data_IF_711365861314
#
_entry.id   IF_711365861314
#
_cell.length_a   1.000
_cell.length_b   1.000
_cell.length_c   1.000
_cell.angle_alpha   90.00
_cell.angle_beta   90.00
_cell.angle_gamma   90.00
#
_symmetry.space_group_name_H-M   'P 1'
#
loop_
_entity.id
_entity.type
_entity.pdbx_description
1 polymer ?
#
# COMPACT_ATOMS: atom_id res chain seq x y z
N UNK A 1 -64.31 16.91 58.71
CA UNK A 1 -64.86 15.76 58.21
C UNK A 1 -66.04 15.53 57.40
N UNK A 2 -65.68 15.21 56.61
CA UNK A 2 -66.75 14.69 54.90
C UNK A 2 -66.36 15.24 54.04
N UNK A 3 -64.51 15.32 53.65
CA UNK A 3 -64.91 13.90 52.07
C UNK A 3 -66.24 14.67 51.30
N UNK A 4 -65.62 15.98 50.49
CA UNK A 4 -66.38 15.92 48.95
C UNK A 4 -65.56 14.65 48.44
N UNK A 5 -66.37 13.44 48.20
CA UNK A 5 -66.40 12.51 46.83
C UNK A 5 -67.12 12.83 45.60
N UNK A 6 -65.91 13.12 44.80
CA UNK A 6 -66.23 13.44 43.23
C UNK A 6 -66.87 12.05 42.93
N UNK A 7 -67.62 11.78 42.10
CA UNK A 7 -68.59 11.32 42.37
C UNK A 7 -67.84 9.85 41.31
N UNK A 8 -67.37 8.83 41.31
CA UNK A 8 -66.40 8.03 40.23
C UNK A 8 -67.37 7.84 39.27
N UNK A 9 -66.42 8.00 38.17
CA UNK A 9 -66.81 7.92 36.84
C UNK A 9 -67.79 6.66 36.23
N UNK A 10 -66.62 5.36 37.03
CA UNK A 10 -67.29 4.16 36.63
C UNK A 10 -68.89 3.87 37.29
N UNK A 11 -69.00 4.67 38.39
CA UNK A 11 -70.39 4.05 39.39
C UNK A 11 -71.42 5.27 38.68
N UNK A 12 -70.95 6.10 37.88
CA UNK A 12 -71.91 7.24 37.03
C UNK A 12 -72.47 6.77 35.46
N UNK A 13 -71.47 6.10 35.38
CA UNK A 13 -71.98 5.66 33.76
C UNK A 13 -72.22 3.69 34.02
N UNK A 14 -71.68 3.44 34.95
CA UNK A 14 -73.20 2.03 35.22
C UNK A 14 -74.12 2.36 36.12
N UNK A 15 -74.22 3.46 36.59
CA UNK A 15 -75.98 3.50 36.98
C UNK A 15 -76.76 4.46 36.00
N UNK A 16 -76.07 5.02 34.75
CA UNK A 16 -76.67 5.48 33.73
C UNK A 16 -77.27 4.46 32.69
N UNK A 17 -76.42 3.20 32.51
CA UNK A 17 -76.75 2.10 31.73
C UNK A 17 -77.88 1.15 32.64
N UNK A 18 -77.92 1.19 34.06
CA UNK A 18 -78.67 0.22 35.01
C UNK A 18 -80.25 0.94 34.76
N UNK A 19 -79.93 2.13 35.27
CA UNK A 19 -81.67 3.27 35.23
C UNK A 19 -82.41 2.75 33.71
N UNK A 20 -81.71 2.93 32.85
CA UNK A 20 -82.39 2.65 31.60
C UNK A 20 -82.74 1.24 31.03
N UNK A 21 -82.03 0.25 31.35
CA UNK A 21 -82.91 -1.10 31.73
C UNK A 21 -83.16 -1.54 32.02
N UNK A 22 -83.47 -1.46 33.83
CA UNK A 22 -84.83 -0.97 34.28
C UNK A 22 -86.21 -0.49 33.89
N UNK A 23 -85.86 0.72 33.26
CA UNK A 23 -87.11 1.31 32.87
C UNK A 23 -87.73 0.70 31.81
N UNK A 24 -86.64 0.35 30.42
CA UNK A 24 -87.23 -0.64 29.84
C UNK A 24 -87.86 -1.56 29.95
N UNK A 25 -87.29 -2.35 31.17
CA UNK A 25 -87.93 -3.81 31.39
C UNK A 25 -89.03 -3.90 32.50
N UNK A 26 -89.75 -2.41 33.31
CA UNK A 26 -90.76 -2.24 33.72
C UNK A 26 -91.77 -1.78 32.59
N UNK A 27 -91.03 -1.09 31.64
CA UNK A 27 -92.48 -0.88 30.59
C UNK A 27 -92.87 -1.76 29.51
N UNK A 28 -91.57 -2.90 29.20
CA UNK A 28 -92.10 -3.99 28.85
C UNK A 28 -92.51 -4.98 29.43
N UNK A 29 -92.65 -5.40 30.54
CA UNK A 29 -93.12 -6.59 31.06
C UNK A 29 -94.43 -6.11 31.40
N UNK A 30 -94.84 -5.06 32.05
CA UNK A 30 -96.14 -4.32 32.07
C UNK A 30 -97.25 -4.33 30.80
N UNK A 31 -97.15 -4.02 29.94
CA UNK A 31 -97.62 -3.73 28.48
C UNK A 31 -97.90 -5.38 27.88
N UNK A 32 -97.01 -5.92 27.92
CA UNK A 32 -96.87 -7.44 27.16
C UNK A 32 -98.26 -8.48 28.49
N UNK A 33 -98.25 -8.07 29.40
CA UNK A 33 -99.29 -9.06 30.40
C UNK A 33 -100.68 -8.77 30.22
N UNK A 34 -100.77 -7.60 29.99
CA UNK A 34 -102.09 -7.17 29.39
C UNK A 34 -102.35 -7.46 27.95
N UNK A 35 -101.33 -7.61 26.88
CA UNK A 35 -101.94 -8.32 25.30
C UNK A 35 -102.18 -9.28 25.47
N UNK A 36 -101.72 -10.27 25.97
CA UNK A 36 -101.68 -11.94 26.10
C UNK A 36 -103.44 -12.51 26.24
N UNK A 37 -104.11 -11.45 26.74
CA UNK A 37 -105.66 -11.62 27.40
C UNK A 37 -106.53 -11.40 26.68
N UNK A 38 -106.59 -10.62 25.43
CA UNK A 38 -107.03 -10.39 24.21
C UNK A 38 -107.16 -10.97 22.75
N UNK A 39 -108.26 -11.90 22.99
CA UNK A 39 -108.02 -12.29 21.36
C UNK A 39 -108.17 -11.39 20.19
N UNK A 40 -107.32 -12.02 19.08
CA UNK A 40 -107.02 -11.13 17.90
C UNK A 40 -105.52 -10.09 17.65
N UNK A 41 -104.73 -10.13 18.92
CA UNK A 41 -103.93 -8.96 19.16
C UNK A 41 -102.31 -9.96 18.53
N UNK A 42 -102.65 -10.88 18.32
CA UNK A 42 -101.17 -11.90 17.30
C UNK A 42 -100.61 -11.26 15.98
N UNK A 43 -101.58 -10.78 15.51
CA UNK A 43 -101.23 -10.17 13.81
C UNK A 43 -100.43 -9.08 14.49
N UNK A 44 -100.85 -8.03 15.59
CA UNK A 44 -100.62 -6.91 16.01
C UNK A 44 -98.67 -7.06 16.42
N UNK A 45 -98.93 -8.08 17.41
CA UNK A 45 -97.51 -7.96 18.28
C UNK A 45 -96.71 -8.55 16.92
N UNK A 46 -97.10 -9.21 16.12
CA UNK A 46 -96.02 -10.02 14.96
C UNK A 46 -95.25 -8.94 13.94
N UNK A 47 -96.35 -8.00 13.61
CA UNK A 47 -96.10 -6.51 12.90
C UNK A 47 -95.42 -5.64 13.77
N UNK A 48 -95.36 -5.77 14.88
CA UNK A 48 -94.62 -4.75 15.78
C UNK A 48 -93.16 -5.44 16.01
N UNK A 49 -93.09 -6.85 16.27
CA UNK A 49 -91.63 -7.23 16.32
C UNK A 49 -91.12 -7.40 14.92
N UNK A 50 -91.41 -7.54 13.96
CA UNK A 50 -90.92 -7.20 13.07
C UNK A 50 -90.08 -5.57 12.52
N UNK A 51 -91.19 -4.62 12.63
CA UNK A 51 -90.63 -3.42 13.07
C UNK A 51 -89.56 -3.10 14.41
N UNK A 52 -90.38 -3.30 15.29
CA UNK A 52 -88.88 -3.53 17.01
C UNK A 52 -87.67 -4.01 16.18
N UNK A 53 -87.37 -5.18 15.24
CA UNK A 53 -86.23 -5.97 15.15
C UNK A 53 -85.56 -4.72 14.32
N UNK A 54 -86.15 -4.38 13.16
CA UNK A 54 -85.38 -3.42 12.11
C UNK A 54 -84.74 -1.87 12.82
N UNK A 55 -85.91 -1.37 13.79
CA UNK A 55 -85.45 -0.36 14.34
C UNK A 55 -84.42 -0.58 15.55
N UNK A 56 -84.52 -1.90 16.20
CA UNK A 56 -83.29 -2.43 16.71
C UNK A 56 -81.84 -2.18 16.27
N UNK A 57 -81.87 -3.25 15.13
CA UNK A 57 -80.90 -3.37 14.25
C UNK A 57 -80.22 -1.94 13.61
N UNK A 58 -81.07 -0.84 13.13
CA UNK A 58 -80.77 0.39 12.98
C UNK A 58 -80.31 1.25 14.59
N UNK A 59 -80.59 0.96 15.25
CA UNK A 59 -79.89 1.87 16.46
C UNK A 59 -78.43 0.66 17.11
N UNK A 60 -78.69 -0.48 16.71
CA UNK A 60 -77.10 -0.98 17.15
C UNK A 60 -76.16 -0.27 16.07
N UNK A 61 -76.07 -0.38 15.07
CA UNK A 61 -75.53 0.34 14.24
C UNK A 61 -74.97 1.59 14.00
N UNK A 62 -75.61 2.65 14.43
CA UNK A 62 -75.62 3.56 15.62
C UNK A 62 -74.67 3.64 16.52
N UNK A 63 -75.09 2.86 17.43
CA UNK A 63 -74.56 2.66 18.94
C UNK A 63 -72.96 2.16 18.69
N UNK A 64 -73.11 1.24 17.73
CA UNK A 64 -71.33 0.75 17.35
C UNK A 64 -70.79 2.16 17.02
N UNK A 65 -70.70 2.89 15.67
CA UNK A 65 -70.71 3.75 15.31
C UNK A 65 -70.08 5.10 16.70
N UNK A 66 -71.09 4.92 17.55
CA UNK A 66 -70.51 6.05 18.26
C UNK A 66 -69.89 5.82 19.07
N UNK A 67 -69.99 4.61 19.75
CA UNK A 67 -68.82 3.61 20.69
C UNK A 67 -67.62 3.16 20.22
N UNK A 68 -67.49 3.03 18.70
CA UNK A 68 -66.10 2.85 18.11
C UNK A 68 -65.61 4.23 17.98
N UNK A 69 -66.25 5.81 18.06
CA UNK A 69 -65.45 6.97 18.33
C UNK A 69 -65.42 7.22 19.77
N UNK A 70 -66.22 7.41 20.44
CA UNK A 70 -65.82 7.33 21.81
C UNK A 70 -64.36 6.51 22.67
N UNK A 71 -64.18 5.01 22.15
CA UNK A 71 -63.61 4.18 22.29
C UNK A 71 -62.43 5.09 21.44
N UNK A 72 -62.13 5.11 20.39
CA UNK A 72 -60.84 6.07 19.53
C UNK A 72 -60.41 7.20 20.46
N UNK A 73 -61.35 7.86 21.09
CA UNK A 73 -60.90 9.52 21.56
C UNK A 73 -60.81 9.09 22.67
N UNK A 74 -61.14 8.60 24.00
CA UNK A 74 -60.61 7.60 25.10
C UNK A 74 -59.23 7.04 25.16
N UNK A 75 -58.77 6.58 24.16
CA UNK A 75 -57.88 5.95 23.91
C UNK A 75 -56.36 6.78 23.47
N UNK A 76 -57.08 7.79 22.66
CA UNK A 76 -55.78 8.69 21.93
C UNK A 76 -55.76 9.91 23.32
N UNK A 77 -56.58 10.19 24.05
CA UNK A 77 -56.72 10.89 25.41
C UNK A 77 -55.70 9.90 26.84
N UNK A 78 -55.90 8.74 26.11
CA UNK A 78 -55.00 8.07 27.69
C UNK A 78 -53.77 7.72 26.90
N UNK A 79 -53.77 7.86 25.76
CA UNK A 79 -52.18 7.72 25.69
C UNK A 79 -51.02 9.01 25.45
N UNK A 80 -51.68 9.86 26.00
CA UNK A 80 -51.15 11.48 25.56
C UNK A 80 -50.93 11.66 27.08
N UNK A 81 -52.04 10.97 28.02
CA UNK A 81 -51.53 11.28 29.50
C UNK A 81 -50.53 10.25 30.03
N UNK A 82 -50.55 8.82 29.47
CA UNK A 82 -49.99 7.71 29.70
C UNK A 82 -48.65 7.98 29.97
N UNK A 83 -46.88 7.79 30.29
CA UNK A 83 -46.09 7.39 29.93
C UNK A 83 -45.78 6.22 29.75
N UNK A 84 -45.91 5.88 28.19
CA UNK A 84 -45.41 4.57 27.38
C UNK A 84 -44.32 3.83 28.19
N UNK A 85 -43.18 4.99 28.02
CA UNK A 85 -41.65 4.39 28.77
C UNK A 85 -41.58 4.18 30.19
N UNK A 86 -42.44 4.14 30.98
CA UNK A 86 -42.27 3.92 32.25
C UNK A 86 -43.44 2.66 32.24
N UNK A 87 -44.73 2.79 31.36
CA UNK A 87 -45.46 1.26 31.17
C UNK A 87 -44.33 -0.17 30.29
N UNK A 88 -43.54 0.32 29.32
CA UNK A 88 -43.03 -0.44 28.58
C UNK A 88 -41.68 -0.89 29.79
N UNK A 89 -40.65 0.22 30.70
CA UNK A 89 -39.53 -0.67 31.51
C UNK A 89 -40.47 -1.05 32.82
N UNK A 90 -41.77 -1.00 33.06
CA UNK A 90 -41.72 -1.95 34.49
C UNK A 90 -42.81 -2.83 34.30
N UNK A 91 -43.13 -3.03 32.81
CA UNK A 91 -44.50 -3.91 32.36
C UNK A 91 -43.81 -5.16 30.88
N UNK A 92 -43.13 -4.60 30.49
CA UNK A 92 -42.33 -5.22 29.44
C UNK A 92 -41.10 -5.85 29.56
N UNK A 93 -40.64 -7.25 29.56
CA UNK A 93 -39.51 -7.67 29.59
C UNK A 93 -38.65 -7.52 28.70
N UNK A 94 -37.75 -6.81 28.79
CA UNK A 94 -36.70 -6.22 27.42
C UNK A 94 -35.63 -6.97 27.67
N UNK A 95 -35.72 -8.27 28.23
CA UNK A 95 -34.29 -9.12 27.89
C UNK A 95 -34.95 -10.17 27.45
N UNK A 96 -36.07 -10.48 27.71
CA UNK A 96 -36.98 -11.77 27.20
C UNK A 96 -37.64 -10.95 25.64
N UNK A 97 -37.51 -9.86 25.17
CA UNK A 97 -37.68 -9.49 23.96
C UNK A 97 -35.83 -9.66 22.91
N UNK A 98 -35.06 -8.79 23.85
CA UNK A 98 -33.27 -9.18 23.20
C UNK A 98 -32.86 -10.70 23.13
N UNK A 99 -33.48 -11.54 23.23
CA UNK A 99 -33.29 -12.91 23.02
C UNK A 99 -33.78 -13.17 21.85
N UNK A 100 -34.96 -12.50 21.78
CA UNK A 100 -35.71 -12.72 20.04
C UNK A 100 -34.87 -12.08 18.52
N UNK A 101 -33.85 -11.12 19.40
CA UNK A 101 -33.18 -10.14 18.34
C UNK A 101 -31.86 -11.20 17.85
N UNK A 102 -31.84 -11.70 16.77
CA UNK A 102 -31.43 -12.31 15.92
C UNK A 102 -30.25 -10.85 15.32
N UNK A 103 -28.95 -11.32 16.05
CA UNK A 103 -27.99 -10.34 16.18
C UNK A 103 -27.26 -10.72 14.92
N UNK A 104 -26.88 -12.30 14.39
CA UNK A 104 -26.35 -12.23 13.12
C UNK A 104 -27.05 -12.01 12.01
N UNK A 105 -28.25 -11.92 12.02
CA UNK A 105 -29.27 -11.33 10.54
C UNK A 105 -28.69 -10.09 10.54
N UNK A 106 -28.63 -9.28 11.57
CA UNK A 106 -28.39 -7.82 11.65
C UNK A 106 -27.02 -7.66 11.41
N UNK A 107 -25.98 -8.20 11.93
CA UNK A 107 -24.36 -8.05 11.19
C UNK A 107 -24.67 -8.45 10.02
N UNK A 108 -25.17 -9.53 9.40
CA UNK A 108 -25.33 -10.18 7.83
C UNK A 108 -25.91 -8.79 6.95
N UNK A 109 -26.46 -7.87 7.67
CA UNK A 109 -26.87 -6.97 7.04
C UNK A 109 -26.36 -5.37 6.80
N UNK A 110 -25.25 -5.23 8.17
CA UNK A 110 -24.19 -4.41 7.92
C UNK A 110 -22.99 -4.73 7.14
N UNK A 111 -22.73 -3.88 5.94
CA UNK A 111 -22.00 -3.91 4.47
C UNK A 111 -20.90 -3.15 5.34
N UNK A 112 -19.64 -4.01 6.13
CA UNK A 112 -18.72 -3.89 6.70
C UNK A 112 -18.04 -3.35 5.72
N UNK A 113 -17.49 -3.57 4.40
CA UNK A 113 -17.20 -3.03 3.21
C UNK A 113 -16.98 -1.88 2.99
N UNK A 114 -18.49 -1.11 2.98
CA UNK A 114 -18.66 0.17 2.92
C UNK A 114 -18.10 0.98 3.90
N UNK A 115 -18.37 0.21 5.11
CA UNK A 115 -17.48 0.81 6.61
C UNK A 115 -16.43 1.04 6.54
N UNK A 116 -15.81 0.50 6.26
CA UNK A 116 -13.90 0.46 5.66
C UNK A 116 -13.51 1.42 4.96
N UNK A 117 -14.23 1.34 3.83
CA UNK A 117 -14.35 2.20 2.82
C UNK A 117 -14.55 3.88 3.15
N UNK A 118 -15.29 3.81 4.21
CA UNK A 118 -15.25 5.40 4.71
C UNK A 118 -14.64 5.66 5.84
N UNK A 119 -13.70 4.52 5.81
CA UNK A 119 -12.23 4.51 7.16
C UNK A 119 -11.06 5.29 6.67
N UNK A 120 -10.80 6.51 6.45
CA UNK A 120 -9.50 6.72 5.72
C UNK A 120 -8.11 6.56 6.72
N UNK A 121 -7.61 5.26 6.19
CA UNK A 121 -6.66 4.85 7.13
C UNK A 121 -4.89 5.78 7.02
N UNK A 122 -5.21 6.36 6.06
CA UNK A 122 -4.14 7.62 5.68
C UNK A 122 -4.51 8.44 6.56
N UNK A 123 -5.42 8.98 6.69
CA UNK A 123 -5.73 10.21 7.96
C UNK A 123 -5.92 9.57 9.54
N UNK A 124 -5.75 8.69 9.63
CA UNK A 124 -5.49 7.71 10.82
C UNK A 124 -4.60 7.52 11.28
N UNK A 125 -3.63 6.91 10.33
CA UNK A 125 -1.80 6.78 10.52
C UNK A 125 -1.50 8.14 10.54
N UNK A 126 -1.53 9.49 10.31
CA UNK A 126 -1.40 10.37 9.81
C UNK A 126 -1.04 11.10 11.71
N UNK A 127 -2.40 11.35 12.56
CA UNK A 127 -2.94 10.76 13.60
C UNK A 127 -2.13 9.85 14.69
N UNK A 128 -1.38 8.48 14.42
CA UNK A 128 -0.59 8.05 15.32
C UNK A 128 0.83 8.65 15.50
N UNK A 129 0.74 8.76 16.44
CA UNK A 129 2.43 9.08 16.83
C UNK A 129 3.29 7.61 17.09
N UNK A 130 3.93 7.29 15.96
CA UNK A 130 4.67 6.27 16.32
C UNK A 130 6.20 6.18 16.70
N UNK A 131 6.46 7.39 17.33
CA UNK A 131 7.63 8.33 18.04
C UNK A 131 7.86 6.81 18.70
N UNK A 132 6.92 6.67 19.76
CA UNK A 132 6.88 6.32 21.18
C UNK A 132 7.24 4.30 20.95
N UNK A 133 6.70 4.10 19.84
CA UNK A 133 6.66 2.52 19.13
C UNK A 133 8.13 2.68 19.03
N UNK A 134 8.70 3.51 18.11
CA UNK A 134 10.06 3.50 17.39
C UNK A 134 11.30 3.46 18.76
N UNK A 135 10.72 4.29 19.74
CA UNK A 135 11.53 4.07 21.07
C UNK A 135 11.88 3.22 21.76
N UNK A 136 10.92 1.88 21.57
CA UNK A 136 10.98 0.82 22.03
C UNK A 136 11.66 -0.05 21.36
N UNK A 137 12.09 0.04 19.85
CA UNK A 137 12.68 -0.63 18.80
C UNK A 137 14.34 -0.67 18.99
N UNK A 138 14.96 -1.42 19.34
CA UNK A 138 16.03 -1.76 19.74
C UNK A 138 16.66 -1.79 18.53
N UNK A 139 17.35 -1.14 18.01
CA UNK A 139 18.01 -0.93 16.41
C UNK A 139 19.15 -1.77 16.43
N UNK A 140 19.73 -2.01 17.66
CA UNK A 140 21.47 -2.81 18.22
C UNK A 140 20.71 -4.29 17.78
N UNK A 141 19.47 -4.48 18.49
CA UNK A 141 19.21 -6.18 18.48
C UNK A 141 18.63 -6.15 16.91
N UNK A 142 17.98 -5.12 16.16
CA UNK A 142 17.52 -5.84 14.98
C UNK A 142 19.25 -5.78 13.75
N UNK A 143 20.03 -4.59 14.22
CA UNK A 143 21.17 -5.04 13.46
C UNK A 143 21.84 -6.58 13.68
N UNK A 144 21.94 -6.66 14.97
CA UNK A 144 22.59 -7.72 15.16
C UNK A 144 21.83 -9.45 14.26
N UNK A 145 20.49 -9.14 14.50
CA UNK A 145 19.81 -10.02 13.22
C UNK A 145 20.29 -9.88 12.01
N UNK A 146 20.78 -8.91 11.04
CA UNK A 146 21.36 -8.56 10.07
C UNK A 146 22.63 -9.72 9.47
N UNK A 147 22.49 -10.62 8.62
CA UNK A 147 23.33 -11.85 8.41
C UNK A 147 24.62 -10.52 7.54
N UNK A 148 25.40 -10.16 8.14
CA UNK A 148 26.06 -9.33 6.86
C UNK A 148 26.99 -10.13 5.92
N UNK A 149 27.49 -11.63 6.22
CA UNK A 149 27.75 -12.48 5.44
C UNK A 149 27.20 -12.28 4.30
N UNK A 150 25.85 -12.64 4.10
CA UNK A 150 25.18 -12.69 3.43
C UNK A 150 24.77 -11.45 2.49
N UNK A 151 24.94 -10.37 2.98
CA UNK A 151 25.11 -9.42 2.62
C UNK A 151 26.27 -9.39 1.62
N UNK A 152 27.39 -9.35 2.33
CA UNK A 152 28.74 -9.31 1.27
C UNK A 152 28.91 -10.39 0.23
N UNK A 153 28.48 -11.65 0.18
CA UNK A 153 28.23 -12.26 -1.03
C UNK A 153 27.23 -11.96 -2.09
N UNK A 154 26.44 -10.99 -1.61
CA UNK A 154 25.38 -10.34 -2.63
C UNK A 154 26.45 -8.73 -3.55
N UNK A 155 27.73 -8.75 -2.86
CA UNK A 155 28.34 -7.29 -3.23
C UNK A 155 29.21 -7.85 -4.23
N UNK A 156 28.89 -7.41 -5.71
CA UNK A 156 29.87 -7.93 -6.84
C UNK A 156 31.43 -7.21 -6.84
N UNK A 157 32.24 -7.32 -6.12
CA UNK A 157 33.54 -6.90 -6.41
C UNK A 157 34.13 -6.08 -7.66
N UNK A 158 33.67 -7.20 -8.33
CA UNK A 158 34.55 -6.75 -9.65
C UNK A 158 33.65 -4.77 -10.39
N UNK A 159 32.00 -5.43 -10.15
CA UNK A 159 31.29 -4.29 -10.37
C UNK A 159 31.59 -2.93 -9.46
N UNK A 160 32.35 -2.93 -8.27
CA UNK A 160 33.29 -2.11 -7.61
C UNK A 160 34.01 -1.82 -7.96
N UNK A 161 35.42 -2.71 -8.09
CA UNK A 161 36.36 -2.53 -9.00
C UNK A 161 36.20 -2.01 -10.44
N UNK A 162 35.71 -1.73 -11.10
CA UNK A 162 35.07 -1.30 -12.55
C UNK A 162 34.94 0.52 -12.32
N UNK A 163 34.33 0.86 -11.06
CA UNK A 163 34.42 2.00 -10.98
C UNK A 163 35.49 2.52 -10.82
N UNK A 164 36.65 1.79 -9.81
CA UNK A 164 37.64 2.86 -9.62
C UNK A 164 38.54 3.15 -10.71
N UNK A 165 38.75 4.48 -10.50
CA UNK A 165 39.77 4.93 -12.01
C UNK A 165 41.04 4.91 -11.58
N UNK A 166 41.69 3.99 -11.75
CA UNK A 166 43.25 3.97 -11.48
C UNK A 166 43.95 4.85 -12.62
N UNK A 167 43.48 5.66 -13.34
CA UNK A 167 44.58 6.34 -14.19
C UNK A 167 44.50 7.93 -12.87
N UNK A 168 42.96 8.23 -12.33
CA UNK A 168 43.02 9.11 -11.44
C UNK A 168 44.16 8.77 -10.59
N UNK A 169 44.20 7.17 -9.83
CA UNK A 169 44.52 7.05 -8.85
C UNK A 169 46.28 6.89 -9.09
N UNK A 170 46.63 6.68 -10.05
CA UNK A 170 48.19 6.67 -11.10
C UNK A 170 48.78 7.96 -11.16
N UNK A 171 47.60 9.06 -11.25
CA UNK A 171 48.07 10.64 -11.66
C UNK A 171 48.50 10.88 -10.07
N UNK A 172 48.22 10.74 -8.94
CA UNK A 172 47.94 10.93 -7.95
C UNK A 172 49.54 10.11 -6.95
N UNK A 173 50.36 9.25 -7.73
CA UNK A 173 51.84 8.73 -7.68
C UNK A 173 53.09 9.33 -7.63
N UNK A 174 53.46 9.95 -6.57
CA UNK A 174 54.87 10.71 -6.53
C UNK A 174 56.03 9.66 -7.30
N UNK A 175 56.35 9.39 -8.43
CA UNK A 175 56.91 9.12 -8.82
C UNK A 175 58.43 9.30 -9.18
N UNK A 176 58.73 10.59 -8.59
CA UNK A 176 60.07 11.18 -8.23
C UNK A 176 60.56 10.53 -6.70
N UNK A 177 59.59 9.89 -5.65
CA UNK A 177 59.70 10.00 -4.62
C UNK A 177 59.72 7.99 -4.67
N UNK A 178 59.19 7.81 -5.67
CA UNK A 178 59.56 6.34 -5.86
C UNK A 178 60.97 6.17 -6.37
N UNK A 179 61.01 6.71 -7.51
CA UNK A 179 62.62 6.80 -8.45
C UNK A 179 63.84 7.10 -7.25
N UNK A 180 63.37 7.95 -6.08
CA UNK A 180 64.41 8.49 -5.19
C UNK A 180 64.78 6.86 -4.15
N UNK A 181 63.57 6.36 -4.02
CA UNK A 181 63.93 4.98 -3.44
C UNK A 181 64.52 3.83 -4.21
N UNK A 182 65.32 3.80 -5.32
CA UNK A 182 65.57 2.68 -5.89
C UNK A 182 67.05 3.18 -6.25
N UNK A 183 67.58 1.96 -5.68
CA UNK A 183 69.21 2.11 -5.90
C UNK A 183 69.78 2.13 -7.51
N UNK A 184 70.03 3.42 -8.06
CA UNK A 184 70.18 2.99 -9.73
C UNK A 184 71.44 3.26 -9.65
N UNK A 185 72.17 3.27 -8.63
CA UNK A 185 74.13 2.33 -8.81
C UNK A 185 74.16 1.40 -8.79
N UNK A 186 73.27 0.54 -8.06
CA UNK A 186 73.30 -1.04 -7.72
C UNK A 186 72.75 -1.64 -9.17
N UNK A 187 71.92 -0.76 -9.34
CA UNK A 187 70.79 -1.72 -11.18
C UNK A 187 72.07 -1.20 -11.99
N UNK A 188 72.97 -0.51 -12.11
CA UNK A 188 73.64 -0.16 -13.39
C UNK A 188 75.18 -0.58 -12.89
N UNK A 189 75.56 -0.82 -11.69
CA UNK A 189 76.39 -2.14 -12.16
C UNK A 189 76.02 -3.33 -11.92
N UNK A 190 74.92 -3.67 -12.34
CA UNK A 190 74.30 -4.92 -12.29
C UNK A 190 73.90 -4.86 -13.77
N UNK A 191 73.57 -4.30 -14.54
CA UNK A 191 73.63 -4.15 -15.95
C UNK A 191 74.95 -4.07 -16.75
N UNK A 192 75.86 -3.43 -16.15
CA UNK A 192 77.48 -3.15 -16.21
C UNK A 192 78.00 -4.38 -16.43
N UNK A 193 77.65 -5.62 -15.10
CA UNK A 193 78.15 -7.25 -15.12
C UNK A 193 77.46 -7.95 -16.40
N UNK A 194 75.99 -7.69 -16.31
CA UNK A 194 75.21 -8.23 -17.48
C UNK A 194 75.90 -7.87 -18.72
N UNK A 195 76.68 -6.86 -19.27
CA UNK A 195 77.13 -6.95 -19.88
C UNK A 195 78.43 -7.04 -20.31
N UNK A 196 78.90 -7.98 -21.58
CA UNK A 196 80.27 -8.27 -21.64
C UNK A 196 80.88 -6.75 -22.32
N UNK A 197 81.27 -6.03 -21.37
CA UNK A 197 81.61 -4.54 -22.31
C UNK A 197 83.73 -5.24 -22.94
N UNK A 198 84.22 -5.88 -22.11
CA UNK A 198 85.42 -6.36 -22.94
C UNK A 198 85.44 -7.11 -23.89
N UNK A 199 84.58 -7.47 -24.03
CA UNK A 199 84.29 -8.40 -25.67
C UNK A 199 84.39 -7.69 -26.70
N UNK A 200 82.73 -6.32 -26.44
CA UNK A 200 82.35 -5.66 -27.04
C UNK A 200 83.49 -4.64 -27.50
N UNK A 201 84.54 -3.92 -26.81
CA UNK A 201 85.51 -3.45 -26.45
C UNK A 201 86.99 -3.64 -27.75
N UNK A 202 86.44 -5.29 -27.41
CA UNK A 202 87.61 -5.73 -28.40
C UNK A 202 87.22 -5.53 -29.50
N UNK A 203 86.19 -6.29 -30.12
CA UNK A 203 85.62 -6.36 -31.19
C UNK A 203 85.63 -5.09 -31.80
N UNK A 204 84.80 -3.94 -31.30
CA UNK A 204 85.02 -2.75 -31.93
C UNK A 204 86.28 -2.53 -32.25
N UNK A 205 87.11 -2.39 -31.14
CA UNK A 205 88.45 -1.90 -31.64
C UNK A 205 88.63 -2.76 -32.54
N UNK A 206 88.84 -4.12 -32.81
CA UNK A 206 88.85 -4.49 -33.84
C UNK A 206 88.88 -4.52 -35.04
N UNK A 207 87.29 -4.44 -35.28
CA UNK A 207 86.58 -3.51 -36.52
C UNK A 207 87.45 -2.20 -36.74
N UNK A 208 86.97 -1.19 -36.20
CA UNK A 208 88.00 0.07 -36.16
C UNK A 208 89.28 -0.26 -36.54
N UNK A 209 89.75 -0.99 -36.13
CA UNK A 209 91.60 -1.46 -36.60
C UNK A 209 92.07 -1.46 -37.56
N UNK A 210 90.94 -2.55 -38.25
CA UNK A 210 90.87 -3.16 -39.31
C UNK A 210 90.40 -2.38 -40.64
N UNK A 211 89.35 -1.66 -40.10
CA UNK A 211 88.91 -0.44 -41.36
C UNK A 211 90.15 0.36 -41.55
N UNK A 212 90.67 1.19 -39.92
CA UNK A 212 91.87 1.82 -40.46
C UNK A 212 92.63 1.33 -40.86
N UNK A 213 93.32 -0.10 -40.97
CA UNK A 213 94.51 -0.16 -41.71
C UNK A 213 93.94 -0.50 -43.28
N UNK A 214 92.56 -1.07 -43.80
CA UNK A 214 92.42 -0.93 -45.17
C UNK A 214 92.20 0.42 -45.41
N UNK A 215 91.67 1.04 -44.77
CA UNK A 215 91.93 2.77 -45.50
C UNK A 215 93.51 3.13 -45.87
N UNK A 216 94.77 2.64 -44.80
CA UNK A 216 95.66 3.12 -44.90
C UNK A 216 96.38 2.31 -46.02
N UNK A 217 96.16 0.96 -45.95
CA UNK A 217 96.40 0.58 -47.72
C UNK A 217 95.67 0.79 -48.63
N UNK A 218 94.57 1.14 -48.77
CA UNK A 218 93.56 1.30 -50.03
C UNK A 218 94.13 3.22 -50.14
N UNK A 219 95.26 3.73 -49.43
CA UNK A 219 95.98 5.35 -49.44
C UNK A 219 96.86 4.63 -50.47
N UNK A 220 97.85 3.99 -49.46
CA UNK A 220 98.90 3.92 -50.27
C UNK A 220 98.88 3.39 -51.87
N UNK A 221 97.76 2.30 -51.59
CA UNK A 221 98.13 1.81 -53.46
C UNK A 221 97.89 3.20 -54.39
N UNK A 222 96.82 3.95 -54.25
CA UNK A 222 96.33 5.26 -54.55
C UNK A 222 97.20 6.14 -54.60
N UNK A 223 98.30 6.16 -54.01
CA UNK A 223 99.48 7.09 -54.15
C UNK A 223 101.12 6.69 -54.90
N UNK A 224 100.91 4.98 -54.84
CA UNK A 224 101.41 4.30 -55.61
C UNK A 224 101.42 4.44 -57.34
N UNK A 225 100.10 4.41 -57.09
CA UNK A 225 99.40 4.51 -58.66
C UNK A 225 99.41 6.04 -59.15
N UNK A 226 99.53 7.32 -58.42
CA UNK A 226 100.09 8.48 -58.96
C UNK A 226 101.25 9.06 -58.80
N UNK A 227 102.36 8.10 -58.47
CA UNK A 227 103.64 8.02 -58.58
C UNK A 227 104.20 7.16 -59.54
N UNK A 228 103.81 6.06 -60.09
CA UNK A 228 104.08 4.88 -61.52
C UNK A 228 103.47 5.59 -62.34
N UNK A 229 102.38 6.78 -62.32
CA UNK A 229 101.44 7.58 -63.81
C UNK A 229 102.31 8.68 -63.65
N UNK A 230 103.54 8.92 -62.85
CA UNK A 230 104.26 10.26 -62.88
C UNK A 230 105.72 9.55 -63.57
N UNK A 231 105.98 8.45 -63.12
CA UNK A 231 107.38 8.47 -63.81
C UNK A 231 107.02 7.62 -65.03
N UNK A 232 106.16 7.24 -65.21
CA UNK A 232 105.67 6.36 -66.73
C UNK A 232 105.51 7.57 -67.85
N UNK A 233 105.18 8.82 -67.06
CA UNK A 233 105.39 10.07 -67.89
C UNK A 233 106.34 10.52 -68.52
N UNK A 234 107.51 10.45 -66.97
CA UNK A 234 108.69 11.17 -67.15
C UNK A 234 109.88 10.18 -68.23
N UNK A 235 109.50 8.62 -67.69
CA UNK A 235 110.35 7.85 -68.88
C UNK A 235 109.68 7.56 -70.45
N UNK A 236 109.09 8.16 -70.75
CA UNK A 236 108.40 8.01 -72.41
C UNK A 236 108.33 6.78 -72.85
N UNK A 237 106.84 6.39 -71.94
CA UNK A 237 106.15 4.93 -72.48
C UNK A 237 104.81 6.08 -73.53
N UNK A 238 105.43 5.69 -75.13
CA UNK A 238 104.17 5.83 -76.52
C UNK A 238 103.40 4.76 -76.35
N UNK A 239 102.10 5.22 -76.58
CA UNK A 239 101.07 4.36 -76.77
C UNK A 239 101.53 3.41 -77.81
N UNK A 240 101.43 2.34 -78.03
CA UNK A 240 100.44 1.94 -79.94
C UNK A 240 99.75 0.85 -79.69
N UNK A 241 98.39 1.78 -80.29
CA UNK A 241 96.79 0.90 -80.15
C UNK A 241 97.02 0.03 -81.16
N UNK A 242 95.93 -0.84 -81.25
CA UNK A 242 96.12 -2.47 -82.12
C UNK A 242 94.24 -2.50 -81.84
N UNK A 243 93.91 -2.00 -82.70
CA UNK A 243 92.18 -2.45 -83.56
C UNK A 243 92.17 -3.78 -83.29
N UNK A 244 91.21 -4.99 -83.53
CA UNK A 244 89.94 -5.51 -84.19
C UNK A 244 89.81 -6.50 -83.56
N UNK A 245 88.51 -6.92 -82.83
CA UNK A 245 87.34 -6.78 -83.48
C UNK A 245 86.40 -8.07 -83.78
N UNK A 246 85.09 -8.17 -82.77
CA UNK A 246 84.31 -9.10 -83.35
C UNK A 246 83.10 -8.54 -82.17
N UNK A 247 81.95 -8.87 -82.94
CA UNK A 247 80.51 -8.38 -82.27
C UNK A 247 80.04 -9.85 -82.20
N UNK A 248 79.33 -9.73 -81.08
CA UNK A 248 78.18 -10.98 -80.06
C UNK A 248 77.65 -9.98 -78.90
#
# INVERSE_FOLDING_TARGET
MDGNRTPDPARVVAGSVAFLGDALRYAAGTTLDLARRVPGVDAGLALLESRGAETLRAADAVVDRVLREVVRRVVAAALTEVDITAVVREHVDLDAIAEGIDIERIVDRVDIERIVDRVDVDAIAARVDIAPILDRVDVDAVAARVDIERIVDRVDVNAIAAKVDVDRIAASVDVDAVIGRVDLVGLSNEVIEGVDLPRIIRESTSTMSTEAVRGARSQGMAADDAVAGFVGRLFGREEREGRAGDEA
#
